data_IF_739844019990
#
_entry.id   IF_739844019990
#
_cell.length_a   1.000
_cell.length_b   1.000
_cell.length_c   1.000
_cell.angle_alpha   90.00
_cell.angle_beta   90.00
_cell.angle_gamma   90.00
#
_symmetry.space_group_name_H-M   'P 1'
#
loop_
_entity.id
_entity.type
_entity.pdbx_description
1 polymer ?
#
# COMPACT_ATOMS: atom_id res chain seq x y z
N UNK A 1 53.64 -50.40 -17.23
CA UNK A 1 52.66 -51.60 -18.50
C UNK A 1 52.00 -52.24 -17.29
N UNK A 2 50.84 -52.48 -17.20
CA UNK A 2 50.07 -53.17 -17.45
C UNK A 2 48.77 -53.04 -16.81
N UNK A 3 47.95 -52.62 -17.76
CA UNK A 3 46.28 -52.73 -17.67
C UNK A 3 46.01 -53.28 -17.32
N UNK A 4 44.67 -53.58 -15.71
CA UNK A 4 43.33 -54.94 -16.61
C UNK A 4 42.52 -54.36 -16.10
N UNK A 5 41.27 -54.11 -16.70
CA UNK A 5 39.79 -53.53 -16.25
C UNK A 5 38.95 -54.97 -16.07
N UNK A 6 37.83 -54.49 -16.01
CA UNK A 6 36.91 -55.19 -15.62
C UNK A 6 36.63 -55.77 -14.26
N UNK A 7 35.42 -55.31 -13.37
CA UNK A 7 33.78 -55.32 -14.01
C UNK A 7 32.82 -54.87 -13.28
N UNK A 8 31.92 -54.82 -13.59
CA UNK A 8 30.66 -53.64 -13.41
C UNK A 8 30.03 -55.01 -12.06
N UNK A 9 29.48 -53.64 -10.95
CA UNK A 9 28.77 -54.47 -10.16
C UNK A 9 27.60 -53.07 -9.76
N UNK A 10 26.57 -52.70 -10.48
CA UNK A 10 25.59 -51.86 -10.49
C UNK A 10 24.95 -52.49 -9.10
N UNK A 11 24.74 -51.81 -8.16
CA UNK A 11 23.01 -51.81 -7.45
C UNK A 11 22.98 -50.79 -6.16
N UNK A 12 21.96 -50.36 -6.54
CA UNK A 12 21.11 -49.09 -6.32
C UNK A 12 20.09 -49.15 -4.43
N UNK A 13 21.01 -47.79 -3.98
CA UNK A 13 20.69 -47.72 -2.66
C UNK A 13 20.67 -45.83 -2.22
N UNK A 14 19.42 -45.31 -3.16
CA UNK A 14 18.89 -43.91 -2.63
C UNK A 14 18.32 -43.95 -1.27
N UNK A 15 19.18 -43.09 -0.53
CA UNK A 15 18.44 -42.84 0.75
C UNK A 15 19.23 -41.22 1.15
N UNK A 16 18.44 -40.68 0.36
CA UNK A 16 18.17 -38.88 0.55
C UNK A 16 18.21 -38.97 1.92
N UNK A 17 18.79 -38.72 2.89
CA UNK A 17 18.33 -37.55 3.94
C UNK A 17 18.69 -36.12 3.67
N UNK A 18 17.32 -35.42 2.83
CA UNK A 18 17.89 -33.81 2.87
C UNK A 18 17.06 -33.80 4.50
N UNK A 19 17.54 -32.52 5.25
CA UNK A 19 17.32 -32.11 6.15
C UNK A 19 15.49 -32.03 6.14
N UNK A 20 15.05 -32.08 6.81
CA UNK A 20 13.30 -31.93 7.06
C UNK A 20 13.09 -30.40 7.08
N UNK A 21 12.82 -30.06 6.14
CA UNK A 21 12.28 -28.39 6.21
C UNK A 21 11.02 -28.56 6.00
N UNK A 22 10.06 -28.83 7.12
CA UNK A 22 8.58 -29.04 7.89
C UNK A 22 8.46 -27.73 7.30
N UNK A 23 7.79 -27.18 5.75
CA UNK A 23 7.43 -26.23 5.70
C UNK A 23 5.92 -25.79 5.80
N UNK A 24 6.20 -25.00 7.55
CA UNK A 24 4.30 -24.46 7.76
C UNK A 24 3.60 -24.34 6.37
N UNK A 25 2.63 -24.63 5.89
CA UNK A 25 2.09 -24.78 4.93
C UNK A 25 0.72 -23.65 5.62
N UNK A 26 1.51 -22.31 5.67
CA UNK A 26 -0.18 -21.57 5.98
C UNK A 26 -1.24 -21.57 4.61
N UNK A 27 -2.77 -21.81 5.47
CA UNK A 27 -3.44 -21.69 4.55
C UNK A 27 -3.53 -20.54 3.86
N UNK A 28 -4.10 -20.66 2.56
CA UNK A 28 -4.13 -19.70 1.42
C UNK A 28 -5.29 -19.03 1.75
N UNK A 29 -5.27 -17.90 2.78
CA UNK A 29 -6.47 -16.87 3.42
C UNK A 29 -6.34 -15.59 2.66
N UNK A 30 -6.84 -15.32 2.19
CA UNK A 30 -6.63 -13.58 1.29
C UNK A 30 -6.33 -12.41 2.35
N UNK A 31 -4.76 -12.75 2.51
CA UNK A 31 -4.04 -11.67 3.71
C UNK A 31 -3.58 -11.00 2.33
N UNK A 32 -4.45 -9.81 2.11
CA UNK A 32 -3.86 -8.93 1.32
C UNK A 32 -2.68 -8.40 2.59
N UNK A 33 -1.26 -7.84 1.91
CA UNK A 33 -0.16 -7.60 2.86
C UNK A 33 -0.55 -6.69 3.73
N UNK A 34 -1.60 -6.09 4.30
CA UNK A 34 -1.53 -5.53 5.94
C UNK A 34 -0.52 -6.01 6.92
N UNK A 35 0.13 -5.66 7.62
CA UNK A 35 0.88 -5.97 8.37
C UNK A 35 2.69 -5.66 8.41
N UNK A 36 2.77 -4.18 7.73
CA UNK A 36 3.66 -3.84 8.53
C UNK A 36 3.37 -3.32 10.64
N UNK A 37 4.00 -3.18 10.88
CA UNK A 37 3.51 -3.65 12.61
C UNK A 37 3.14 -1.67 12.53
N UNK A 38 1.92 -1.56 12.81
CA UNK A 38 1.16 -0.12 13.01
C UNK A 38 1.59 0.53 14.55
N UNK A 39 2.06 1.77 14.02
CA UNK A 39 2.32 2.57 15.18
C UNK A 39 0.94 2.46 16.09
N UNK A 40 1.67 2.13 17.43
CA UNK A 40 0.15 2.38 18.18
C UNK A 40 0.25 3.66 18.95
N UNK A 41 0.86 4.46 18.72
CA UNK A 41 1.43 5.82 19.31
C UNK A 41 0.21 6.71 19.09
N UNK A 42 -0.54 7.28 20.11
CA UNK A 42 -1.66 8.42 20.18
C UNK A 42 -0.87 9.28 19.27
N UNK A 43 -1.61 9.57 18.01
CA UNK A 43 -1.56 10.77 17.48
C UNK A 43 -2.68 11.63 17.45
N UNK A 44 -2.94 11.91 18.56
CA UNK A 44 -4.35 12.72 19.11
C UNK A 44 -5.59 12.65 17.54
N UNK A 45 -6.24 13.84 17.92
CA UNK A 45 -7.67 13.67 17.04
C UNK A 45 -7.27 13.44 15.41
N UNK A 46 -8.12 12.73 14.71
CA UNK A 46 -8.03 12.97 13.19
C UNK A 46 -8.42 14.12 12.50
N UNK A 47 -9.18 14.89 13.01
CA UNK A 47 -9.62 15.93 12.22
C UNK A 47 -8.91 17.36 12.87
N UNK A 48 -7.59 17.29 13.46
CA UNK A 48 -6.97 18.37 13.88
C UNK A 48 -5.51 18.15 13.39
N UNK A 49 -4.37 18.97 13.09
CA UNK A 49 -4.96 20.84 13.18
C UNK A 49 -6.13 21.08 12.18
N UNK A 50 -6.06 20.56 10.92
CA UNK A 50 -7.28 20.95 9.94
C UNK A 50 -7.93 20.38 9.47
N UNK A 51 -9.13 21.10 9.18
CA UNK A 51 -10.40 20.58 8.71
C UNK A 51 -10.36 19.75 7.17
N UNK A 52 -11.47 19.06 7.00
CA UNK A 52 -11.72 18.28 5.63
C UNK A 52 -11.37 19.45 4.25
N UNK A 53 -12.23 20.99 4.95
CA UNK A 53 -12.32 22.16 3.71
C UNK A 53 -11.12 22.77 3.69
N UNK A 54 -10.26 22.54 4.66
CA UNK A 54 -8.70 22.93 4.51
C UNK A 54 -7.96 21.79 3.60
N UNK A 55 -7.85 20.55 4.00
CA UNK A 55 -7.57 19.32 3.09
C UNK A 55 -7.92 19.81 1.86
N UNK A 56 -9.14 19.56 1.43
CA UNK A 56 -9.70 19.95 0.11
C UNK A 56 -9.04 20.91 -0.77
N UNK A 57 -8.83 22.18 -0.25
CA UNK A 57 -8.62 23.43 -0.55
C UNK A 57 -7.09 23.37 -1.50
N UNK A 58 -6.41 22.91 -0.09
CA UNK A 58 -5.09 22.18 -0.61
C UNK A 58 -4.48 21.84 -1.81
N UNK A 59 -5.91 20.60 -1.85
CA UNK A 59 -5.55 19.27 -2.87
C UNK A 59 -5.43 20.08 -4.01
N UNK A 60 -6.54 21.02 -3.86
CA UNK A 60 -7.41 21.64 -5.29
C UNK A 60 -6.03 22.55 -6.04
N UNK A 61 -5.35 23.36 -4.84
CA UNK A 61 -4.18 24.26 -5.00
C UNK A 61 -2.78 23.09 -5.50
N UNK A 62 -2.50 22.35 -5.14
CA UNK A 62 -1.42 21.21 -4.81
C UNK A 62 -1.08 20.46 -6.11
N UNK A 63 -1.72 20.62 -7.47
CA UNK A 63 -2.07 19.41 -8.14
C UNK A 63 -0.28 19.15 -8.68
N UNK A 64 0.14 17.76 -7.85
CA UNK A 64 1.70 17.94 -7.99
C UNK A 64 2.33 16.69 -7.47
N UNK A 65 1.78 15.60 -6.90
CA UNK A 65 2.49 14.10 -6.45
C UNK A 65 1.03 13.34 -6.16
N UNK A 66 0.52 13.06 -7.39
CA UNK A 66 0.17 11.53 -7.29
C UNK A 66 0.62 10.35 -7.56
N UNK A 67 1.06 9.09 -6.80
CA UNK A 67 2.13 8.27 -7.00
C UNK A 67 0.92 7.01 -8.26
N UNK A 68 0.18 6.96 -8.32
CA UNK A 68 -0.62 5.66 -8.81
C UNK A 68 -1.31 6.52 -10.19
N UNK A 69 -1.37 7.26 -10.60
CA UNK A 69 -2.12 7.56 -12.03
C UNK A 69 -1.89 9.46 -12.11
N UNK A 70 -2.87 9.69 -12.63
CA UNK A 70 -2.84 11.19 -13.02
C UNK A 70 -3.31 11.90 -12.13
N UNK A 71 -2.20 13.07 -11.78
CA UNK A 71 -2.82 14.04 -10.24
C UNK A 71 -3.82 14.69 -10.38
N UNK A 72 -3.79 15.14 -11.67
CA UNK A 72 -4.78 15.90 -12.17
C UNK A 72 -6.29 15.72 -12.47
N UNK A 73 -6.63 14.42 -12.41
CA UNK A 73 -7.89 13.49 -12.31
C UNK A 73 -7.96 13.28 -11.08
N UNK A 74 -7.36 13.25 -9.66
CA UNK A 74 -7.33 13.06 -8.26
C UNK A 74 -7.70 14.37 -7.88
N UNK A 75 -7.78 15.26 -8.07
CA UNK A 75 -7.66 16.81 -7.65
C UNK A 75 -9.33 16.93 -8.09
N UNK A 76 -9.77 16.39 -9.20
CA UNK A 76 -11.03 16.47 -9.55
C UNK A 76 -11.84 15.68 -8.90
N UNK A 77 -11.34 14.63 -8.63
CA UNK A 77 -12.53 13.65 -7.62
C UNK A 77 -12.37 14.11 -7.00
N UNK A 78 -11.68 14.57 -6.01
CA UNK A 78 -11.42 15.26 -4.92
C UNK A 78 -12.38 16.81 -5.01
N UNK A 79 -12.27 17.92 -5.67
CA UNK A 79 -12.95 18.63 -5.61
C UNK A 79 -14.42 18.25 -5.91
N UNK A 80 -15.05 17.34 -6.79
CA UNK A 80 -16.35 17.37 -7.13
C UNK A 80 -16.79 16.39 -5.92
N UNK A 81 -15.94 15.91 -4.56
CA UNK A 81 -16.00 15.41 -3.28
C UNK A 81 -16.72 16.43 -2.33
N UNK A 82 -17.97 16.59 -2.59
CA UNK A 82 -18.68 17.51 -1.21
C UNK A 82 -18.92 16.47 0.19
N UNK A 83 -19.07 15.26 0.21
CA UNK A 83 -19.49 14.85 1.25
C UNK A 83 -18.48 12.94 1.27
N UNK A 84 -17.40 12.99 0.14
CA UNK A 84 -17.09 11.76 0.57
C UNK A 84 -16.10 11.36 0.74
N UNK A 85 -15.45 12.57 1.68
CA UNK A 85 -13.70 12.70 2.13
C UNK A 85 -14.50 12.08 3.52
N UNK A 86 -13.47 11.34 4.34
CA UNK A 86 -13.51 10.78 5.74
C UNK A 86 -12.23 11.01 5.90
N UNK A 87 -12.01 11.45 6.95
CA UNK A 87 -11.20 11.27 8.35
C UNK A 87 -10.48 9.73 8.13
N UNK A 88 -9.43 9.67 8.24
CA UNK A 88 -8.60 8.36 8.56
C UNK A 88 -7.75 7.91 9.95
N UNK A 89 -7.28 6.98 10.05
CA UNK A 89 -6.32 7.51 11.27
C UNK A 89 -5.15 8.09 10.94
N UNK A 90 -4.89 9.01 11.99
CA UNK A 90 -3.21 9.91 12.07
C UNK A 90 -2.00 8.88 12.38
N UNK A 91 -1.19 9.24 12.22
CA UNK A 91 0.11 8.65 12.56
C UNK A 91 1.21 9.60 12.98
N UNK A 92 2.22 9.23 13.68
CA UNK A 92 3.34 10.24 14.10
C UNK A 92 4.43 9.54 12.81
N UNK A 93 5.38 10.39 12.93
CA UNK A 93 6.98 10.15 12.40
C UNK A 93 7.86 11.06 13.37
N UNK A 94 8.46 10.39 14.11
CA UNK A 94 8.94 11.56 15.45
C UNK A 94 7.72 11.99 15.94
N UNK A 95 8.01 13.48 16.15
CA UNK A 95 7.04 14.31 16.45
C UNK A 95 6.47 15.02 15.95
N UNK A 96 6.04 14.54 14.42
CA UNK A 96 5.06 15.34 13.77
C UNK A 96 4.61 14.67 13.32
N UNK A 97 3.03 15.02 13.10
CA UNK A 97 1.71 14.12 12.91
C UNK A 97 1.40 14.13 11.69
N UNK A 98 0.76 13.36 10.66
CA UNK A 98 0.44 12.98 9.24
C UNK A 98 -1.04 12.92 9.34
N UNK A 99 -1.98 14.09 9.04
CA UNK A 99 -3.11 13.70 9.19
C UNK A 99 -3.55 12.72 7.97
N UNK A 100 -4.34 12.09 7.82
CA UNK A 100 -4.74 11.22 6.54
C UNK A 100 -6.65 11.15 6.43
N UNK A 101 -6.71 11.30 5.02
CA UNK A 101 -8.04 11.24 4.46
C UNK A 101 -8.31 10.67 3.29
N UNK A 102 -9.52 9.66 3.30
CA UNK A 102 -10.00 8.96 2.44
C UNK A 102 -10.79 9.43 1.35
N UNK A 103 -10.82 9.18 0.04
CA UNK A 103 -11.99 9.71 -0.71
C UNK A 103 -12.60 8.41 -0.63
N UNK A 104 -14.09 8.42 -0.98
CA UNK A 104 -14.89 7.55 -1.46
C UNK A 104 -15.42 8.00 -2.66
N UNK A 105 -15.40 6.79 -3.56
CA UNK A 105 -16.07 6.99 -4.87
C UNK A 105 -17.08 7.62 -5.32
N UNK A 106 -17.28 8.86 -5.72
CA UNK A 106 -19.04 9.89 -5.48
C UNK A 106 -20.31 9.29 -5.92
N UNK A 107 -20.29 8.17 -6.65
CA UNK A 107 -21.30 7.79 -7.26
C UNK A 107 -21.67 6.18 -6.31
N UNK A 108 -20.95 5.40 -5.70
CA UNK A 108 -21.31 4.44 -4.94
C UNK A 108 -20.94 4.44 -3.67
N UNK A 109 -20.24 5.45 -2.90
CA UNK A 109 -20.12 6.07 -1.59
C UNK A 109 -19.53 4.92 -0.49
N UNK A 110 -18.94 3.74 -1.18
CA UNK A 110 -18.49 2.50 -0.79
C UNK A 110 -17.27 1.96 -0.74
N UNK A 111 -16.37 2.47 -1.90
CA UNK A 111 -15.26 1.88 -2.27
C UNK A 111 -14.23 3.64 -1.76
N UNK A 112 -13.28 3.36 -1.12
CA UNK A 112 -12.13 4.35 -0.81
C UNK A 112 -11.23 4.64 -2.79
N UNK A 113 -11.26 5.70 -3.52
CA UNK A 113 -10.39 5.19 -4.42
C UNK A 113 -9.80 6.59 -4.28
N UNK A 114 -9.30 7.29 -2.92
CA UNK A 114 -7.99 7.84 -3.25
C UNK A 114 -7.34 8.44 -1.79
N UNK A 115 -6.16 8.19 -1.07
CA UNK A 115 -6.01 8.78 0.14
C UNK A 115 -5.18 9.63 -0.45
N UNK A 116 -5.22 10.66 0.71
CA UNK A 116 -4.55 12.37 1.22
C UNK A 116 -3.99 12.28 2.01
N UNK A 117 -2.55 12.66 2.60
CA UNK A 117 -1.82 12.72 3.54
C UNK A 117 -1.09 14.32 3.66
N UNK A 118 -1.77 14.53 4.35
CA UNK A 118 -1.21 16.13 4.78
C UNK A 118 -0.68 16.01 6.47
N UNK A 119 0.72 17.08 6.42
CA UNK A 119 1.61 17.13 7.33
C UNK A 119 1.59 19.13 7.87
N UNK A 120 2.04 18.91 9.05
CA UNK A 120 2.49 20.56 8.84
C UNK A 120 3.64 20.91 8.95
N UNK A 121 4.40 21.98 8.50
CA UNK A 121 5.28 22.52 7.85
C UNK A 121 5.69 24.18 7.61
N UNK A 122 6.68 24.27 8.50
CA UNK A 122 6.39 26.03 9.23
C UNK A 122 5.40 26.73 9.73
N UNK A 123 4.12 25.72 10.12
CA UNK A 123 3.16 25.96 10.65
C UNK A 123 1.80 26.21 9.88
N UNK A 124 2.06 25.96 8.29
CA UNK A 124 1.41 25.73 7.61
C UNK A 124 0.97 24.49 6.74
N UNK A 125 -0.26 23.97 6.26
CA UNK A 125 -1.02 22.77 6.08
C UNK A 125 -0.07 22.29 4.60
N UNK A 126 0.90 21.47 4.63
CA UNK A 126 1.13 20.90 3.79
C UNK A 126 1.07 19.35 3.00
N UNK A 127 0.64 19.48 2.04
CA UNK A 127 0.03 17.83 1.00
C UNK A 127 1.86 16.91 0.61
N UNK A 128 1.73 16.57 1.37
CA UNK A 128 2.84 14.96 1.60
C UNK A 128 2.46 13.82 0.48
N UNK A 129 1.65 13.78 0.30
CA UNK A 129 1.19 12.25 -0.45
C UNK A 129 -0.65 12.91 -1.34
N UNK A 130 -0.43 12.10 -2.34
CA UNK A 130 -2.07 12.00 -2.86
C UNK A 130 -1.67 10.66 -3.54
N UNK A 131 -2.52 9.39 -3.12
CA UNK A 131 -2.63 8.34 -4.00
C UNK A 131 -3.63 7.87 -4.32
N UNK A 132 -4.07 7.07 -5.78
CA UNK A 132 -5.72 7.21 -6.34
C UNK A 132 -5.19 5.50 -6.59
N UNK A 133 -6.26 4.53 -6.61
CA UNK A 133 -6.63 3.11 -6.63
C UNK A 133 -8.02 2.86 -6.66
N UNK A 134 -7.80 1.29 -7.23
CA UNK A 134 -9.49 0.89 -6.91
C UNK A 134 -9.64 0.80 -5.40
N UNK A 135 -10.58 0.34 -4.43
CA UNK A 135 -10.40 0.00 -3.06
C UNK A 135 -9.26 0.03 -2.41
N UNK A 136 -9.00 1.15 -2.04
CA UNK A 136 -7.38 1.27 -1.81
C UNK A 136 -6.85 1.36 -0.33
N UNK A 137 -6.17 1.06 0.01
CA UNK A 137 -6.26 1.24 1.66
C UNK A 137 -4.59 1.99 2.04
N UNK A 138 -4.94 2.47 2.93
CA UNK A 138 -3.37 3.04 3.29
C UNK A 138 -3.17 2.80 4.61
N UNK A 139 -1.81 2.46 4.68
CA UNK A 139 -1.25 1.84 6.24
C UNK A 139 -0.39 1.86 6.87
N UNK A 140 0.00 3.10 7.69
CA UNK A 140 1.24 3.49 7.82
C UNK A 140 1.91 2.68 9.08
N UNK A 141 3.50 2.28 8.40
CA UNK A 141 4.16 1.42 8.98
C UNK A 141 5.05 2.43 9.65
N UNK A 142 6.10 1.85 10.63
CA UNK A 142 7.25 2.13 11.38
C UNK A 142 8.14 3.01 10.33
N UNK A 143 8.78 3.96 11.29
CA UNK A 143 9.93 4.58 10.40
C UNK A 143 9.05 5.88 9.33
N UNK A 144 8.47 6.16 9.43
CA UNK A 144 8.07 6.83 8.05
C UNK A 144 7.86 6.11 6.90
N UNK A 145 6.95 4.95 7.19
CA UNK A 145 6.62 4.13 5.98
C UNK A 145 5.37 4.35 5.75
N UNK A 146 5.00 4.71 4.68
CA UNK A 146 3.41 4.25 4.50
C UNK A 146 3.34 3.35 3.25
N UNK A 147 1.89 2.53 3.46
CA UNK A 147 1.74 1.49 2.10
C UNK A 147 0.55 1.69 2.03
N UNK A 148 0.61 2.00 0.46
CA UNK A 148 -0.86 2.08 -0.15
C UNK A 148 -0.73 0.67 -1.15
N UNK A 149 -2.15 -0.23 -0.69
CA UNK A 149 -2.72 -1.17 -1.61
C UNK A 149 -3.88 -0.24 -2.38
N UNK A 150 -3.84 -1.18 -3.63
CA UNK A 150 -4.97 -1.16 -4.35
C UNK A 150 -5.37 -2.69 -5.33
N UNK A 151 -6.64 -2.82 -5.38
CA UNK A 151 -7.05 -3.95 -5.75
C UNK A 151 -7.10 -3.78 -7.24
N UNK A 152 -6.38 -4.64 -7.60
CA UNK A 152 -6.31 -4.62 -9.14
C UNK A 152 -7.40 -5.92 -10.14
N UNK A 153 -7.89 -4.93 -10.71
CA UNK A 153 -9.03 -5.98 -11.96
C UNK A 153 -8.48 -6.36 -13.49
N UNK A 154 -8.49 -7.56 -13.66
CA UNK A 154 -8.48 -7.74 -14.90
C UNK A 154 -9.73 -8.06 -15.83
N UNK A 155 -9.13 -7.95 -17.25
CA UNK A 155 -10.54 -7.72 -18.30
C UNK A 155 -11.02 -8.59 -18.33
N UNK A 156 -12.45 -8.09 -17.90
CA UNK A 156 -13.55 -8.96 -17.41
C UNK A 156 -14.18 -9.39 -15.80
N UNK A 157 -13.41 -8.85 -15.09
CA UNK A 157 -13.64 -8.95 -13.94
C UNK A 157 -15.38 -8.20 -13.36
N UNK A 158 -16.00 -9.02 -12.76
CA UNK A 158 -16.60 -7.75 -12.06
C UNK A 158 -16.42 -7.03 -10.56
N UNK A 159 -17.08 -6.26 -10.69
CA UNK A 159 -16.66 -4.80 -9.64
C UNK A 159 -16.17 -5.19 -8.21
N UNK A 160 -16.84 -6.62 -7.82
CA UNK A 160 -16.91 -7.29 -6.50
C UNK A 160 -15.65 -7.99 -6.07
N UNK A 161 -15.01 -8.25 -7.66
CA UNK A 161 -13.89 -9.54 -7.47
C UNK A 161 -13.16 -9.22 -7.92
N UNK A 162 -11.88 -8.26 -7.41
CA UNK A 162 -10.14 -8.71 -8.25
C UNK A 162 -9.89 -9.61 -8.41
N UNK A 163 -9.48 -9.62 -9.15
CA UNK A 163 -8.17 -10.78 -9.21
C UNK A 163 -6.72 -10.66 -9.32
N UNK A 164 -6.83 -9.42 -8.47
CA UNK A 164 -5.15 -9.23 -7.92
C UNK A 164 -5.36 -7.85 -6.90
N UNK A 165 -3.83 -7.32 -6.80
CA UNK A 165 -3.76 -6.53 -6.00
C UNK A 165 -2.59 -5.81 -6.10
N UNK A 166 -2.42 -4.16 -6.15
CA UNK A 166 -0.92 -4.06 -5.65
C UNK A 166 -0.61 -3.29 -4.73
N UNK A 167 0.78 -3.16 -4.04
CA UNK A 167 1.45 -2.64 -2.96
C UNK A 167 2.48 -1.48 -3.61
N UNK A 168 2.44 -0.67 -3.19
CA UNK A 168 3.44 0.37 -3.00
C UNK A 168 3.57 1.09 -1.75
N UNK A 169 4.83 0.73 -1.59
CA UNK A 169 5.84 0.93 -0.15
C UNK A 169 6.39 2.64 -0.44
N UNK A 170 6.07 3.83 0.61
CA UNK A 170 6.30 4.83 0.48
C UNK A 170 7.12 4.85 1.91
N UNK A 171 8.20 5.57 1.63
CA UNK A 171 9.39 6.18 2.90
C UNK A 171 9.45 8.31 2.77
N UNK A 172 9.46 8.06 4.19
CA UNK A 172 9.33 9.49 4.51
C UNK A 172 10.94 9.98 4.22
N UNK A 173 11.28 10.93 3.52
CA UNK A 173 12.67 11.18 3.19
C UNK A 173 12.38 13.16 3.54
N UNK A 174 13.19 13.77 3.75
CA UNK A 174 12.93 14.98 4.13
C UNK A 174 11.32 15.78 3.86
N UNK A 175 10.62 15.19 4.88
CA UNK A 175 9.31 15.34 4.98
C UNK A 175 8.71 15.11 3.59
N UNK A 176 8.69 14.79 2.77
CA UNK A 176 7.77 13.83 1.27
C UNK A 176 8.08 12.60 1.57
N UNK A 177 6.87 12.17 1.08
CA UNK A 177 6.82 10.48 0.81
C UNK A 177 7.17 10.39 -0.42
N UNK A 178 8.32 9.12 -0.66
CA UNK A 178 8.96 8.95 -2.09
C UNK A 178 8.75 7.09 -2.14
N UNK A 179 7.96 7.23 -3.33
CA UNK A 179 7.92 6.27 -3.93
C UNK A 179 9.15 4.99 -3.74
N UNK A 180 8.96 3.58 -3.12
CA UNK A 180 10.03 2.68 -3.24
C UNK A 180 9.44 1.70 -3.59
N UNK A 181 9.40 0.46 -3.38
CA UNK A 181 9.19 -0.91 -3.98
C UNK A 181 7.88 -0.73 -3.77
N UNK A 182 7.34 -1.47 -5.29
CA UNK A 182 6.29 -1.65 -5.72
C UNK A 182 6.08 -3.29 -5.91
N UNK A 183 5.04 -4.08 -5.30
CA UNK A 183 4.97 -5.59 -5.53
C UNK A 183 3.25 -5.54 -6.55
N UNK A 184 3.31 -6.50 -7.01
CA UNK A 184 1.51 -6.29 -8.08
C UNK A 184 1.93 -7.90 -7.88
N UNK A 185 0.44 -8.29 -7.40
CA UNK A 185 0.14 -10.21 -8.22
C UNK A 185 -0.51 -10.03 -8.18
N UNK A 186 -1.00 -10.77 -9.70
CA UNK A 186 -2.57 -11.42 -10.02
C UNK A 186 -2.57 -12.88 -9.69
N UNK A 187 -3.72 -13.27 -9.37
CA UNK A 187 -4.50 -14.47 -9.10
C UNK A 187 -4.41 -15.70 -9.87
N UNK A 188 -3.43 -16.22 -9.95
CA UNK A 188 -2.91 -17.20 -11.07
C UNK A 188 -1.43 -17.23 -11.45
N UNK A 189 -0.45 -16.57 -11.13
CA UNK A 189 0.97 -16.56 -11.14
C UNK A 189 1.31 -17.19 -9.81
N UNK A 190 1.99 -18.08 -9.95
CA UNK A 190 2.31 -18.91 -9.20
C UNK A 190 4.16 -18.59 -9.34
#
# INVERSE_FOLDING_TARGET
MVACACALALLVALAACGPDRGLRVEPAGSTSPTLFDESNEDSGPADKPYSLADIRTLVEDSSGVAVTGRASETAKVVADCQECMKFGTPFLSGDRKFQVVTVLNPQQMSEVIAGVVVSEFEGEPRLELIATGNQLTLSPGRNGTLVVQEAMYADGDEDCCPSGWSVQVFRLHDGRFEPGQRFTRLNGES
#
